data_IF_653822305133
#
_entry.id   IF_653822305133
#
_cell.length_a   1.000
_cell.length_b   1.000
_cell.length_c   1.000
_cell.angle_alpha   90.00
_cell.angle_beta   90.00
_cell.angle_gamma   90.00
#
_symmetry.space_group_name_H-M   'P 1'
#
loop_
_entity.id
_entity.type
_entity.pdbx_description
1 polymer ?
#
# COMPACT_ATOMS: atom_id res chain seq x y z
N UNK A 1 5.73 17.56 -17.53
CA UNK A 1 5.94 16.42 -16.19
C UNK A 1 6.98 16.03 -16.44
N UNK A 2 7.72 16.22 -15.11
CA UNK A 2 9.07 15.82 -14.41
C UNK A 2 9.03 14.42 -14.21
N UNK A 3 9.62 12.96 -14.96
CA UNK A 3 9.46 12.07 -14.77
C UNK A 3 10.44 11.89 -13.65
N UNK A 4 11.47 12.52 -13.06
CA UNK A 4 12.18 12.53 -11.71
C UNK A 4 11.27 12.97 -10.55
N UNK A 5 10.65 13.70 -10.49
CA UNK A 5 9.38 13.74 -9.42
C UNK A 5 8.72 12.66 -9.22
N UNK A 6 8.72 11.23 -10.06
CA UNK A 6 7.91 10.43 -9.26
C UNK A 6 9.14 9.20 -8.27
N UNK A 7 10.06 9.34 -8.88
CA UNK A 7 11.04 8.01 -8.82
C UNK A 7 11.49 8.22 -7.43
N UNK A 8 11.20 9.41 -6.38
CA UNK A 8 11.46 9.69 -4.53
C UNK A 8 10.37 8.83 -4.22
N UNK A 9 9.10 9.46 -4.98
CA UNK A 9 8.25 8.26 -4.08
C UNK A 9 8.41 6.85 -4.70
N UNK A 10 8.64 6.29 -5.65
CA UNK A 10 8.53 4.63 -6.19
C UNK A 10 9.49 3.95 -4.88
N UNK A 11 10.50 4.99 -4.68
CA UNK A 11 11.24 4.40 -3.37
C UNK A 11 10.53 3.82 -2.43
N UNK A 12 9.95 5.43 -2.12
CA UNK A 12 9.34 5.21 -0.51
C UNK A 12 8.19 4.35 -0.59
N UNK A 13 6.99 4.15 -1.05
CA UNK A 13 5.91 3.06 -1.01
C UNK A 13 6.48 1.24 -1.27
N UNK A 14 7.45 1.27 -1.76
CA UNK A 14 8.37 0.13 -1.79
C UNK A 14 8.96 -0.50 -1.02
N UNK A 15 9.76 0.80 0.26
CA UNK A 15 10.70 0.40 1.20
C UNK A 15 9.25 0.47 2.21
N UNK A 16 8.14 0.84 2.41
CA UNK A 16 6.89 0.44 3.15
C UNK A 16 6.60 -0.64 3.21
N UNK A 17 6.41 -1.50 1.54
CA UNK A 17 6.25 -2.81 1.62
C UNK A 17 6.89 -3.76 2.04
N UNK A 18 8.29 -3.20 2.00
CA UNK A 18 9.40 -4.64 2.26
C UNK A 18 9.13 -4.24 3.76
N UNK A 19 9.17 -3.10 4.60
CA UNK A 19 9.10 -3.06 6.15
C UNK A 19 7.78 -3.76 6.62
N UNK A 20 6.40 -3.82 5.95
CA UNK A 20 5.75 -4.47 6.51
C UNK A 20 5.86 -5.98 6.48
N UNK A 21 6.53 -6.25 4.83
CA UNK A 21 6.84 -7.66 4.94
C UNK A 21 7.79 -8.18 5.74
N UNK A 22 8.29 -7.84 6.29
CA UNK A 22 9.37 -7.91 7.43
C UNK A 22 9.39 -8.33 8.99
N UNK A 23 8.27 -7.41 8.94
CA UNK A 23 7.66 -7.36 10.52
C UNK A 23 6.04 -8.16 10.69
N UNK A 24 5.50 -8.83 9.33
CA UNK A 24 4.32 -9.20 9.66
C UNK A 24 4.49 -10.44 8.94
N UNK A 25 5.01 -10.59 7.66
CA UNK A 25 5.11 -11.42 6.51
C UNK A 25 4.17 -11.28 5.51
N UNK A 26 3.78 -11.89 4.02
CA UNK A 26 3.00 -11.89 3.58
C UNK A 26 1.42 -12.13 4.27
N UNK A 27 0.45 -10.99 4.35
CA UNK A 27 -1.03 -11.63 4.75
C UNK A 27 -1.92 -11.87 3.70
N UNK A 28 -2.84 -12.76 4.20
CA UNK A 28 -3.41 -13.10 3.01
C UNK A 28 -4.51 -12.02 2.74
N UNK A 29 -5.06 -12.34 1.57
CA UNK A 29 -6.10 -10.97 0.67
C UNK A 29 -7.18 -10.25 1.37
N UNK A 30 -7.58 -11.18 2.42
CA UNK A 30 -8.82 -10.37 3.22
C UNK A 30 -8.52 -9.36 4.33
N UNK A 31 -7.02 -9.70 4.94
CA UNK A 31 -6.44 -8.92 5.91
C UNK A 31 -5.86 -7.39 5.39
N UNK A 32 -5.13 -7.68 4.11
CA UNK A 32 -4.57 -6.82 3.43
C UNK A 32 -5.36 -5.26 2.60
N UNK A 33 -7.08 -6.20 2.20
CA UNK A 33 -7.96 -5.73 1.66
C UNK A 33 -8.57 -4.38 3.03
N UNK A 34 -8.54 -5.57 4.35
CA UNK A 34 -8.92 -4.50 5.54
C UNK A 34 -7.96 -3.14 5.92
N UNK A 35 -6.51 -3.83 6.15
CA UNK A 35 -5.66 -2.09 5.81
C UNK A 35 -5.80 -1.32 4.90
N UNK A 36 -5.74 -1.85 3.72
CA UNK A 36 -6.21 -0.90 2.42
C UNK A 36 -7.22 0.29 2.75
N UNK A 37 -8.29 -0.33 3.81
CA UNK A 37 -9.05 0.59 4.10
C UNK A 37 -9.27 1.23 5.07
N UNK A 38 -8.50 0.78 5.94
CA UNK A 38 -8.14 1.69 7.14
C UNK A 38 -7.19 2.71 6.24
N UNK A 39 -6.12 2.64 5.61
CA UNK A 39 -4.92 3.71 4.94
C UNK A 39 -6.11 4.28 3.90
N UNK A 40 -7.07 4.23 3.22
CA UNK A 40 -7.59 4.82 2.79
C UNK A 40 -8.72 5.85 3.36
N UNK A 41 -8.86 5.53 4.65
CA UNK A 41 -9.25 6.69 5.66
C UNK A 41 -8.35 7.52 6.41
N UNK A 42 -7.47 7.49 6.28
CA UNK A 42 -5.92 8.29 6.76
C UNK A 42 -5.80 9.22 5.81
N UNK A 43 -5.71 8.54 4.31
CA UNK A 43 -5.55 9.33 3.29
C UNK A 43 -6.55 10.24 3.00
N UNK A 44 -7.71 9.81 3.31
CA UNK A 44 -9.21 10.87 3.42
C UNK A 44 -8.81 11.48 4.41
N UNK A 45 -8.82 11.58 5.20
CA UNK A 45 -8.35 12.71 6.44
C UNK A 45 -7.66 13.27 5.94
N UNK A 46 -6.35 13.05 5.52
CA UNK A 46 -5.24 14.11 5.63
C UNK A 46 -5.74 14.79 3.89
N UNK A 47 -6.16 14.78 3.16
CA UNK A 47 -6.74 15.23 2.46
C UNK A 47 -7.99 16.47 2.58
N UNK A 48 -8.68 15.96 3.91
CA UNK A 48 -9.64 16.82 4.63
C UNK A 48 -9.13 18.20 5.22
N UNK A 49 -8.18 17.78 5.82
CA UNK A 49 -7.20 18.13 7.30
C UNK A 49 -6.40 19.70 6.69
N UNK A 50 -5.66 19.15 4.87
CA UNK A 50 -4.83 19.88 4.17
C UNK A 50 -5.20 20.92 4.01
N UNK A 51 -6.70 20.94 3.45
CA UNK A 51 -7.18 22.51 3.57
C UNK A 51 -7.73 23.15 4.26
N UNK A 52 -7.31 23.13 5.51
CA UNK A 52 -7.39 23.91 6.84
C UNK A 52 -5.72 24.51 6.99
N UNK A 53 -6.04 25.83 7.73
CA UNK A 53 -4.97 26.74 7.85
C UNK A 53 -3.40 26.34 8.52
N UNK A 54 -4.04 25.07 9.29
CA UNK A 54 -2.86 24.41 9.91
C UNK A 54 -2.53 23.28 9.15
N UNK A 55 -3.10 22.39 7.98
CA UNK A 55 -2.65 21.26 7.69
C UNK A 55 -1.47 21.11 7.02
N UNK A 56 -0.98 20.12 7.16
CA UNK A 56 0.43 19.65 7.31
C UNK A 56 0.22 18.88 5.33
N UNK A 57 0.59 19.03 4.56
CA UNK A 57 0.55 18.74 2.84
C UNK A 57 1.42 17.72 2.96
N UNK A 58 2.22 17.26 3.46
CA UNK A 58 3.51 16.18 3.99
C UNK A 58 2.28 14.49 3.59
N UNK A 59 1.42 14.76 4.89
CA UNK A 59 0.96 13.51 4.68
C UNK A 59 0.12 12.96 4.38
N UNK A 60 -0.40 13.85 3.05
CA UNK A 60 -1.25 13.04 2.30
C UNK A 60 -0.50 12.34 0.83
N UNK A 61 0.93 12.21 1.26
CA UNK A 61 2.22 11.88 0.47
C UNK A 61 2.24 10.62 1.04
N UNK A 62 2.61 10.89 2.63
CA UNK A 62 2.96 9.69 3.33
C UNK A 62 1.48 8.94 3.38
N UNK A 63 0.40 8.96 3.76
CA UNK A 63 -1.04 8.35 3.88
C UNK A 63 -1.10 7.68 2.12
N UNK A 64 -0.66 8.10 0.93
CA UNK A 64 -0.85 7.87 -0.11
C UNK A 64 0.20 6.66 -0.47
N UNK A 65 1.70 7.10 0.05
CA UNK A 65 2.88 5.64 -0.12
C UNK A 65 2.16 4.72 0.57
N UNK A 66 1.85 4.51 2.10
CA UNK A 66 1.10 3.54 3.09
C UNK A 66 0.02 2.59 1.61
N UNK A 67 -0.81 3.32 1.24
CA UNK A 67 -2.01 2.64 0.53
C UNK A 67 -1.62 2.08 -0.51
N UNK A 68 -0.30 2.83 -1.47
CA UNK A 68 0.85 1.58 -2.29
C UNK A 68 1.10 0.88 -2.14
N UNK A 69 1.70 0.56 -0.67
CA UNK A 69 2.51 -0.71 -0.71
C UNK A 69 1.82 -1.21 -0.26
N UNK A 70 0.43 -1.39 0.56
CA UNK A 70 -0.69 -2.83 0.40
C UNK A 70 -1.03 -2.94 -0.67
N UNK A 71 -1.21 -1.85 -1.50
CA UNK A 71 -1.71 -2.41 -2.85
C UNK A 71 -0.70 -3.48 -3.69
N UNK A 72 0.53 -3.20 -3.47
CA UNK A 72 1.41 -3.98 -4.25
C UNK A 72 1.45 -5.32 -3.34
N UNK A 73 1.57 -5.47 -2.19
CA UNK A 73 1.50 -6.67 -1.28
C UNK A 73 -0.05 -7.46 -1.58
N UNK A 74 -0.79 -6.45 -1.57
CA UNK A 74 -1.92 -7.44 -1.95
C UNK A 74 -2.39 -8.31 -3.36
N UNK A 75 -1.67 -7.26 -4.27
CA UNK A 75 -1.33 -8.35 -5.79
C UNK A 75 -0.36 -9.32 -5.68
N UNK A 76 0.42 -8.83 -4.85
CA UNK A 76 1.55 -10.22 -4.92
C UNK A 76 0.48 -11.50 -4.10
N UNK A 77 -0.35 -11.24 -2.67
CA UNK A 77 -1.03 -12.12 -2.09
C UNK A 77 -1.77 -13.10 -3.32
N UNK A 78 -2.44 -12.21 -4.13
CA UNK A 78 -3.36 -13.24 -5.36
C UNK A 78 -2.58 -13.46 -5.92
N UNK A 79 -1.07 -13.36 -6.40
CA UNK A 79 -1.01 -14.14 -6.97
C UNK A 79 -0.13 -15.59 -6.78
N UNK A 80 -0.23 -15.06 -5.56
CA UNK A 80 0.41 -16.77 -4.41
C UNK A 80 -0.50 -17.35 -4.46
N UNK A 81 -1.86 -17.12 -4.31
CA UNK A 81 -3.37 -17.73 -4.01
C UNK A 81 -3.43 -18.71 -5.10
N UNK A 82 -3.22 -17.73 -6.83
CA UNK A 82 -3.51 -18.58 -7.84
C UNK A 82 -2.09 -19.60 -8.38
N UNK A 83 -0.77 -19.37 -7.94
CA UNK A 83 -0.02 -19.91 -8.26
C UNK A 83 -0.07 -21.42 -7.33
N UNK A 84 -0.39 -21.36 -5.75
CA UNK A 84 -1.26 -22.27 -4.98
C UNK A 84 -2.13 -23.21 -5.57
N UNK A 85 -3.59 -22.33 -6.02
CA UNK A 85 -4.51 -23.73 -6.66
C UNK A 85 -4.21 -24.29 -8.09
N UNK A 86 -2.76 -23.34 -8.97
CA UNK A 86 -2.75 -24.33 -10.22
C UNK A 86 -1.78 -25.49 -9.84
N UNK A 87 -0.79 -25.41 -8.54
CA UNK A 87 -0.39 -26.57 -7.93
C UNK A 87 -1.25 -27.89 -7.02
N UNK A 88 -2.75 -27.53 -7.10
CA UNK A 88 -3.57 -27.96 -6.25
C UNK A 88 -4.42 -29.23 -7.41
N UNK A 89 -4.70 -29.05 -8.57
CA UNK A 89 -5.69 -29.48 -9.50
C UNK A 89 -4.70 -30.36 -10.22
N UNK A 90 -3.78 -30.61 -10.00
CA UNK A 90 -2.63 -32.37 -10.48
C UNK A 90 -2.77 -33.56 -9.54
N UNK A 91 -4.35 -33.88 -8.82
CA UNK A 91 -4.25 -35.16 -8.21
C UNK A 91 -5.69 -35.71 -8.56
#
# INVERSE_FOLDING_TARGET
>A
MDPDRYGDHEAAWRERAAANLDEWGLQPPKDLALAMTEELGELTQALLEARHEDGDPEAIAEELDDLMALGYQFRAAIDREREGADRGDGG
#
